data_IF_233520299003
#
_entry.id   IF_233520299003
#
_cell.length_a   1.000
_cell.length_b   1.000
_cell.length_c   1.000
_cell.angle_alpha   90.00
_cell.angle_beta   90.00
_cell.angle_gamma   90.00
#
_symmetry.space_group_name_H-M   'P 1'
#
loop_
_entity.id
_entity.type
_entity.pdbx_description
1 polymer ?
#
# COMPACT_ATOMS: atom_id res chain seq x y z
N UNK A 1 8.43 -7.69 -7.13
CA UNK A 1 7.72 -6.46 -8.01
C UNK A 1 7.30 -5.30 -7.38
N UNK A 2 7.54 -4.16 -7.85
CA UNK A 2 6.77 -2.90 -7.17
C UNK A 2 5.60 -2.73 -7.19
N UNK A 3 4.91 -2.38 -6.14
CA UNK A 3 3.56 -1.55 -5.80
C UNK A 3 3.25 -0.33 -5.74
N UNK A 4 2.51 0.43 -6.30
CA UNK A 4 2.18 1.37 -6.40
C UNK A 4 0.61 1.64 -5.65
N UNK A 5 0.20 2.55 -5.04
CA UNK A 5 -1.18 3.34 -4.66
C UNK A 5 -1.41 3.95 -6.15
N UNK A 6 -2.94 3.70 -7.03
CA UNK A 6 -3.54 4.10 -7.39
C UNK A 6 -4.63 4.97 -7.27
N UNK A 7 -5.51 6.14 -7.47
CA UNK A 7 -6.75 6.55 -7.68
C UNK A 7 -7.21 7.49 -9.23
N UNK A 8 -8.31 6.72 -9.49
CA UNK A 8 -9.06 6.63 -10.45
C UNK A 8 -7.68 6.65 -11.87
N UNK A 9 -6.85 6.35 -12.13
CA UNK A 9 -5.80 5.65 -12.66
C UNK A 9 -4.75 7.17 -12.36
N UNK A 10 -4.74 7.82 -11.63
CA UNK A 10 -3.56 8.70 -10.87
C UNK A 10 -2.47 8.07 -9.91
N UNK A 11 -1.50 7.81 -10.06
CA UNK A 11 -0.43 7.49 -9.42
C UNK A 11 -0.32 8.11 -7.80
N UNK A 12 -0.25 8.00 -6.61
CA UNK A 12 -0.85 8.82 -5.77
C UNK A 12 0.41 8.25 -4.86
N UNK A 13 0.84 7.31 -4.49
CA UNK A 13 2.30 6.67 -3.67
C UNK A 13 3.47 6.69 -4.56
N UNK A 14 4.51 6.92 -3.64
CA UNK A 14 5.89 6.15 -4.63
C UNK A 14 5.38 4.62 -4.97
N UNK A 15 6.49 4.18 -5.16
CA UNK A 15 7.06 2.92 -5.95
C UNK A 15 7.47 2.20 -4.99
N UNK A 16 6.33 1.67 -4.18
CA UNK A 16 6.85 0.47 -2.73
C UNK A 16 7.39 -0.82 -2.77
N UNK A 17 8.31 -1.77 -2.57
CA UNK A 17 9.06 -3.11 -2.86
C UNK A 17 7.37 -3.84 -2.55
N UNK A 18 7.00 -4.11 -1.97
CA UNK A 18 6.02 -4.91 -1.54
C UNK A 18 4.46 -4.30 -1.44
N UNK A 19 3.25 -5.16 -1.69
CA UNK A 19 2.27 -4.81 -1.56
C UNK A 19 1.43 -4.71 -0.04
N UNK A 20 1.94 -4.84 0.99
CA UNK A 20 2.09 -4.85 2.30
C UNK A 20 2.54 -3.07 2.64
N UNK A 21 3.26 -2.97 2.35
CA UNK A 21 3.77 -1.46 2.59
C UNK A 21 2.61 -0.35 1.82
N UNK A 22 2.48 -0.81 0.67
CA UNK A 22 1.29 -0.18 0.01
C UNK A 22 -0.51 -0.26 0.65
N UNK A 23 -0.53 -1.17 1.08
CA UNK A 23 -1.71 -1.54 2.10
C UNK A 23 -1.52 -0.71 3.47
N UNK A 24 -0.68 -0.92 4.35
CA UNK A 24 -0.18 -0.36 5.92
C UNK A 24 -0.31 1.50 5.13
N UNK A 25 0.42 1.76 4.30
CA UNK A 25 0.17 3.53 3.91
C UNK A 25 -1.62 3.66 3.06
N UNK A 26 -1.93 2.95 3.08
CA UNK A 26 -3.61 3.12 2.90
C UNK A 26 -4.04 2.96 3.80
N UNK A 27 -4.08 2.26 4.47
CA UNK A 27 -4.28 2.08 5.97
C UNK A 27 -4.17 3.48 6.83
N UNK A 28 -3.23 3.92 6.85
CA UNK A 28 -2.67 5.15 7.70
C UNK A 28 -2.60 6.22 7.27
N UNK A 29 -3.19 6.02 5.64
CA UNK A 29 -3.89 7.55 5.26
C UNK A 29 -5.65 7.34 5.08
N UNK A 30 -6.13 6.12 6.37
CA UNK A 30 -7.56 6.61 5.96
C UNK A 30 -8.22 6.09 5.05
N UNK A 31 -7.58 5.50 3.99
CA UNK A 31 -7.95 4.93 2.45
C UNK A 31 -8.62 3.58 2.49
N UNK A 32 -8.22 2.64 3.35
CA UNK A 32 -9.42 1.34 3.69
C UNK A 32 -10.45 1.83 4.44
N UNK A 33 -11.39 1.15 3.61
CA UNK A 33 -12.81 0.75 4.15
C UNK A 33 -12.71 -0.55 4.30
N UNK A 34 -13.24 -0.39 5.82
CA UNK A 34 -13.49 -2.14 5.99
C UNK A 34 -14.70 -2.34 4.75
N UNK A 35 -14.81 -3.48 4.61
CA UNK A 35 -15.84 -3.82 2.97
C UNK A 35 -16.93 -4.59 3.93
N UNK A 36 -17.90 -3.99 4.58
CA UNK A 36 -19.27 -4.48 5.04
C UNK A 36 -19.20 -5.48 4.71
N UNK A 37 -19.45 -6.55 5.22
CA UNK A 37 -19.22 -7.64 4.72
C UNK A 37 -20.55 -8.49 3.82
N UNK A 38 -20.37 -8.14 3.12
CA UNK A 38 -21.33 -9.29 1.91
C UNK A 38 -21.37 -10.61 2.67
N UNK A 39 -22.64 -11.23 2.98
CA UNK A 39 -23.23 -12.09 3.60
C UNK A 39 -22.14 -13.74 3.36
N UNK A 40 -21.61 -13.79 2.55
CA UNK A 40 -21.22 -14.50 1.74
C UNK A 40 -19.45 -15.25 1.73
N UNK A 41 -18.66 -14.44 2.62
CA UNK A 41 -17.20 -14.37 2.67
C UNK A 41 -16.84 -14.34 4.27
N UNK A 42 -15.89 -15.93 4.12
CA UNK A 42 -15.72 -15.53 6.19
C UNK A 42 -14.77 -14.48 6.42
N UNK A 43 -14.24 -13.81 5.78
CA UNK A 43 -13.34 -12.70 6.05
C UNK A 43 -13.57 -11.59 5.57
N UNK A 44 -13.90 -9.86 6.56
CA UNK A 44 -13.77 -8.95 5.76
C UNK A 44 -12.22 -8.51 5.27
N UNK A 45 -12.52 -8.76 3.78
CA UNK A 45 -10.79 -8.38 3.82
C UNK A 45 -10.65 -6.93 3.38
N UNK A 46 -9.92 -6.12 4.28
CA UNK A 46 -9.94 -4.41 4.11
C UNK A 46 -9.78 -4.21 2.74
N UNK A 47 -10.57 -3.49 2.10
CA UNK A 47 -10.79 -3.22 0.63
C UNK A 47 -10.59 -1.51 1.01
N UNK A 48 -9.76 -1.20 -0.22
CA UNK A 48 -9.71 0.29 -0.64
C UNK A 48 -11.00 0.73 -1.01
N UNK A 49 -11.11 1.95 -0.83
CA UNK A 49 -12.36 2.75 -1.35
C UNK A 49 -12.52 2.16 -2.89
N UNK A 50 -13.62 2.27 -3.92
CA UNK A 50 -13.76 1.85 -4.94
C UNK A 50 -12.70 2.69 -5.85
N UNK A 51 -12.76 4.36 -5.52
CA UNK A 51 -11.56 4.89 -6.00
C UNK A 51 -10.14 4.68 -5.93
N UNK A 52 -9.72 3.65 -5.56
CA UNK A 52 -8.32 3.67 -4.86
C UNK A 52 -7.53 2.11 -5.07
N UNK A 53 -7.03 2.12 -5.54
CA UNK A 53 -6.44 0.80 -5.91
C UNK A 53 -4.61 0.24 -5.93
N UNK A 54 -4.81 -0.68 -5.11
CA UNK A 54 -2.89 -1.28 -5.22
C UNK A 54 -2.76 -1.65 -6.54
N UNK A 55 -1.70 -1.24 -7.71
CA UNK A 55 -1.84 -2.11 -8.54
C UNK A 55 0.27 -2.17 -8.78
N UNK A 56 0.60 -3.52 -9.05
CA UNK A 56 1.67 -3.53 -9.45
C UNK A 56 1.86 -2.51 -10.69
N UNK A 57 3.46 -1.75 -10.43
CA UNK A 57 3.34 -0.39 -10.87
C UNK A 57 5.48 -1.06 -11.05
N UNK A 58 5.74 -0.26 -12.88
CA UNK A 58 6.94 -0.14 -12.89
C UNK A 58 7.64 1.18 -11.72
N UNK A 59 8.80 1.05 -11.24
CA UNK A 59 9.11 2.66 -10.54
C UNK A 59 9.58 3.62 -11.63
N UNK A 60 8.63 4.47 -11.39
CA UNK A 60 9.19 5.78 -12.59
C UNK A 60 10.19 6.04 -12.51
N UNK A 61 10.84 6.08 -13.91
CA UNK A 61 12.43 6.61 -14.01
C UNK A 61 12.74 7.78 -13.41
N UNK A 62 12.14 8.46 -12.73
CA UNK A 62 12.56 9.34 -11.60
C UNK A 62 12.47 9.08 -10.32
N UNK A 63 11.98 7.77 -9.99
CA UNK A 63 12.63 6.91 -8.85
C UNK A 63 13.43 6.24 -8.52
N UNK A 64 14.11 5.99 -7.67
CA UNK A 64 15.08 4.70 -7.25
C UNK A 64 14.62 3.58 -6.78
N UNK A 65 14.26 2.48 -7.42
CA UNK A 65 13.75 1.35 -6.68
C UNK A 65 14.52 0.86 -5.57
N UNK A 66 15.76 1.04 -5.81
CA UNK A 66 16.70 0.14 -4.43
C UNK A 66 16.50 1.77 -3.10
N UNK A 67 16.42 3.01 -3.34
CA UNK A 67 16.08 3.97 -2.44
C UNK A 67 14.40 3.68 -2.21
N UNK A 68 13.56 3.31 -2.88
CA UNK A 68 12.03 3.30 -2.38
C UNK A 68 12.19 1.92 -1.52
N UNK A 69 13.14 0.68 -2.12
CA UNK A 69 12.99 -0.29 -1.19
C UNK A 69 13.73 0.17 0.24
N UNK A 70 14.80 0.60 0.14
CA UNK A 70 15.66 0.93 1.33
C UNK A 70 14.93 2.02 2.47
N UNK A 71 13.94 2.58 1.77
CA UNK A 71 13.21 3.27 2.59
C UNK A 71 11.78 2.94 3.52
N UNK A 72 11.35 1.95 2.38
CA UNK A 72 10.05 1.03 3.48
C UNK A 72 10.93 -0.24 3.91
N UNK A 73 12.36 -0.74 4.06
CA UNK A 73 12.84 -1.80 5.22
C UNK A 73 12.79 -0.78 6.57
N UNK A 74 13.48 0.45 6.10
CA UNK A 74 13.88 1.80 7.28
C UNK A 74 12.30 1.78 8.37
N UNK A 75 11.17 2.02 7.36
CA UNK A 75 10.06 2.30 8.08
C UNK A 75 9.47 1.24 8.41
N UNK A 76 9.69 -0.20 7.87
CA UNK A 76 9.50 -1.47 8.81
C UNK A 76 10.19 -1.72 10.16
N UNK A 77 11.30 -1.54 10.00
CA UNK A 77 12.39 -1.76 11.55
C UNK A 77 11.82 -0.73 12.55
N UNK A 78 11.37 0.61 11.72
CA UNK A 78 10.98 1.47 13.12
C UNK A 78 9.95 1.25 13.56
N UNK A 79 8.60 0.77 13.07
CA UNK A 79 7.54 0.06 13.28
C UNK A 79 7.20 -0.78 14.13
N UNK A 80 8.44 -2.02 13.94
CA UNK A 80 8.58 -2.88 14.92
C UNK A 80 9.24 -2.35 15.99
N UNK A 81 10.06 -1.22 16.07
CA UNK A 81 11.00 -1.36 17.14
C UNK A 81 9.74 -0.10 18.16
N UNK A 82 8.72 0.77 17.34
CA UNK A 82 7.81 1.55 18.09
C UNK A 82 6.88 0.24 18.35
N UNK A 83 6.26 -0.72 18.00
CA UNK A 83 5.60 -1.58 18.74
C UNK A 83 6.11 -2.67 19.57
N UNK A 84 7.22 -3.14 19.76
CA UNK A 84 8.40 -4.18 20.47
C UNK A 84 8.00 -3.76 22.16
#
# INVERSE_FOLDING_TARGET
MPYALFCNEAKLSKAYPTEADVWKLALHSGLVVDAVSDEEKPSPQPVLDNDYEIRPCRPDPQEDPVENQAEAEREEQLEFQLYS
#
